data_IF_455882713185
#
_entry.id   IF_455882713185
#
_cell.length_a   1.000
_cell.length_b   1.000
_cell.length_c   1.000
_cell.angle_alpha   90.00
_cell.angle_beta   90.00
_cell.angle_gamma   90.00
#
_symmetry.space_group_name_H-M   'P 1'
#
loop_
_entity.id
_entity.type
_entity.pdbx_description
1 polymer ?
#
# COMPACT_ATOMS: atom_id res chain seq x y z
N UNK A 1 -17.21 6.26 -25.87
CA UNK A 1 -16.40 5.88 -24.80
C UNK A 1 -15.79 6.61 -23.98
N UNK A 2 -16.46 6.40 -22.72
CA UNK A 2 -16.27 7.25 -21.50
C UNK A 2 -15.00 7.65 -21.25
N UNK A 3 -13.83 8.50 -21.60
CA UNK A 3 -12.77 8.58 -20.90
C UNK A 3 -12.31 8.09 -19.42
N UNK A 4 -10.84 7.68 -19.26
CA UNK A 4 -10.92 6.97 -17.95
C UNK A 4 -10.52 7.88 -17.05
N UNK A 5 -11.14 7.87 -16.05
CA UNK A 5 -11.17 9.13 -14.81
C UNK A 5 -9.96 9.05 -14.12
N UNK A 6 -8.27 9.35 -14.42
CA UNK A 6 -6.74 9.21 -13.79
C UNK A 6 -6.72 9.80 -12.86
N UNK A 7 -5.88 9.54 -12.17
CA UNK A 7 -4.78 10.56 -10.74
C UNK A 7 -3.44 10.29 -11.34
N UNK A 8 -2.84 10.96 -11.53
CA UNK A 8 -1.22 10.52 -11.60
C UNK A 8 -0.42 11.45 -10.78
N UNK A 9 -0.19 10.34 -9.36
CA UNK A 9 0.24 11.43 -8.30
C UNK A 9 1.95 11.40 -8.71
N UNK A 10 2.31 12.63 -8.88
CA UNK A 10 4.14 12.62 -9.41
C UNK A 10 5.06 13.80 -9.29
N UNK A 11 6.17 13.66 -9.34
CA UNK A 11 6.73 14.96 -8.79
C UNK A 11 8.08 14.95 -10.26
N UNK A 12 8.74 16.27 -10.35
CA UNK A 12 9.70 16.07 -11.38
C UNK A 12 10.92 15.34 -11.34
N UNK A 13 10.75 14.22 -10.54
CA UNK A 13 11.95 13.57 -11.00
C UNK A 13 11.84 12.48 -11.78
N UNK A 14 13.08 11.60 -12.13
CA UNK A 14 13.36 11.36 -13.57
C UNK A 14 12.27 9.49 -13.50
N UNK A 15 11.80 9.41 -12.28
CA UNK A 15 11.20 7.99 -12.29
C UNK A 15 9.27 8.59 -12.37
N UNK A 16 9.62 10.08 -11.51
CA UNK A 16 7.97 10.65 -11.97
C UNK A 16 7.90 10.64 -13.35
N UNK A 17 8.39 11.71 -13.75
CA UNK A 17 8.13 11.76 -15.31
C UNK A 17 7.59 10.41 -16.81
N UNK A 18 8.07 9.12 -16.40
CA UNK A 18 8.10 8.50 -16.69
C UNK A 18 6.49 7.95 -17.47
N UNK A 19 5.88 7.93 -16.15
CA UNK A 19 4.22 8.00 -16.31
C UNK A 19 3.60 8.84 -17.05
N UNK A 20 3.99 10.08 -17.02
CA UNK A 20 3.32 10.76 -17.75
C UNK A 20 3.87 11.06 -19.32
N UNK A 21 4.84 10.69 -19.58
CA UNK A 21 5.59 10.29 -20.87
C UNK A 21 4.63 9.15 -21.32
N UNK A 22 4.20 7.98 -21.17
CA UNK A 22 3.10 6.80 -21.27
C UNK A 22 1.85 7.52 -21.81
N UNK A 23 1.64 8.25 -20.78
CA UNK A 23 0.02 8.95 -21.01
C UNK A 23 -0.28 9.82 -21.98
N UNK A 24 0.85 10.64 -21.93
CA UNK A 24 1.25 11.68 -23.12
C UNK A 24 1.14 10.88 -24.35
N UNK A 25 2.12 10.07 -24.40
CA UNK A 25 2.07 8.69 -25.49
C UNK A 25 1.18 8.21 -26.03
N UNK A 26 0.27 7.87 -25.66
CA UNK A 26 -1.41 7.05 -25.76
C UNK A 26 -2.07 8.11 -25.92
N UNK A 27 -2.17 9.59 -25.61
CA UNK A 27 -3.27 10.18 -25.77
C UNK A 27 -4.67 10.22 -24.80
N UNK A 28 -4.23 9.53 -23.88
CA UNK A 28 -5.20 9.31 -22.14
C UNK A 28 -5.05 10.30 -21.67
N UNK A 29 -6.14 11.24 -21.48
CA UNK A 29 -6.54 12.02 -20.52
C UNK A 29 -6.19 11.71 -18.82
N UNK A 30 -5.83 12.28 -18.13
CA UNK A 30 -5.81 12.23 -16.55
C UNK A 30 -5.63 13.41 -15.74
N UNK A 31 -5.66 13.94 -14.51
CA UNK A 31 -5.44 14.47 -13.95
C UNK A 31 -4.14 14.18 -13.14
N UNK A 32 -3.67 15.74 -12.96
CA UNK A 32 -1.70 15.58 -12.59
C UNK A 32 -2.07 16.05 -10.64
N UNK A 33 -1.85 15.20 -9.70
CA UNK A 33 -1.83 15.68 -8.34
C UNK A 33 0.02 15.98 -8.09
N UNK A 34 0.67 16.81 -7.78
CA UNK A 34 1.83 17.11 -7.48
C UNK A 34 2.18 16.51 -5.58
N UNK A 35 3.15 15.62 -5.77
CA UNK A 35 3.29 15.55 -4.59
C UNK A 35 4.87 16.21 -3.95
N UNK A 36 4.52 16.95 -3.26
CA UNK A 36 6.12 17.44 -2.67
C UNK A 36 7.49 17.03 -1.75
N UNK A 37 8.00 16.48 -2.61
CA UNK A 37 8.99 15.23 -1.77
C UNK A 37 9.73 16.02 -0.84
N UNK A 38 10.32 17.02 -1.09
CA UNK A 38 10.70 17.99 -0.67
C UNK A 38 10.18 18.63 1.18
N UNK A 39 9.07 18.60 1.25
CA UNK A 39 7.95 18.44 2.67
C UNK A 39 7.47 16.77 3.03
N UNK A 40 8.23 16.01 2.45
CA UNK A 40 7.85 14.53 2.80
C UNK A 40 6.56 14.26 2.33
N UNK A 41 6.03 14.69 1.60
CA UNK A 41 4.36 14.81 1.83
C UNK A 41 3.69 12.83 1.18
N UNK A 42 4.95 12.55 0.28
CA UNK A 42 4.68 11.09 0.10
C UNK A 42 4.59 10.14 1.16
N UNK A 43 4.70 10.40 2.56
CA UNK A 43 4.82 9.73 3.88
C UNK A 43 3.38 9.98 4.73
N UNK A 44 2.65 11.64 4.07
CA UNK A 44 1.55 11.74 4.51
C UNK A 44 0.08 10.25 4.54
N UNK A 45 -0.63 10.47 5.65
CA UNK A 45 -1.58 9.06 5.63
C UNK A 45 -2.27 9.32 4.25
N UNK A 46 -2.64 10.16 3.36
CA UNK A 46 -3.57 10.51 2.51
C UNK A 46 -2.91 9.98 1.76
N UNK A 47 -1.15 9.90 1.48
CA UNK A 47 -0.91 9.52 0.08
C UNK A 47 -0.42 7.95 0.37
N UNK A 48 0.00 7.76 1.69
CA UNK A 48 0.03 5.51 1.78
C UNK A 48 -0.99 5.50 2.10
N UNK A 49 -2.07 5.79 1.71
CA UNK A 49 -3.63 5.17 1.51
C UNK A 49 -3.45 4.35 0.27
N UNK A 50 -2.71 5.09 -0.90
CA UNK A 50 -2.65 5.60 -1.93
C UNK A 50 -1.48 4.47 -2.77
N UNK A 51 -0.34 4.54 -2.20
CA UNK A 51 0.86 3.50 -1.83
C UNK A 51 1.49 3.79 -0.74
N UNK A 52 1.54 2.85 -0.16
CA UNK A 52 2.04 2.24 1.34
C UNK A 52 3.55 2.45 1.09
N UNK A 53 3.91 2.36 0.35
CA UNK A 53 5.67 2.41 -0.05
C UNK A 53 6.29 3.45 0.12
N UNK A 54 5.01 5.12 0.35
CA UNK A 54 5.43 5.87 -0.20
C UNK A 54 6.69 6.70 -1.15
N UNK A 55 6.19 5.72 -2.54
CA UNK A 55 7.20 6.43 -3.58
C UNK A 55 6.06 6.72 -4.76
N UNK A 56 6.40 8.06 -5.35
CA UNK A 56 6.10 8.32 -6.74
C UNK A 56 6.75 7.50 -7.46
N UNK A 57 6.30 7.55 -8.91
CA UNK A 57 4.68 8.33 -9.22
C UNK A 57 3.73 6.78 -8.15
N UNK A 58 2.73 7.25 -8.36
CA UNK A 58 1.39 6.49 -8.23
C UNK A 58 0.00 6.92 -9.04
N UNK A 59 -0.92 5.72 -9.63
CA UNK A 59 -1.77 6.04 -10.52
C UNK A 59 -2.53 5.90 -9.45
N UNK A 60 -3.96 5.73 -9.93
CA UNK A 60 -4.96 5.65 -9.42
C UNK A 60 -6.06 5.97 -10.87
N UNK A 61 -7.21 4.31 -11.33
CA UNK A 61 -7.35 4.72 -12.03
C UNK A 61 -9.29 4.26 -11.55
N UNK A 62 -10.11 5.51 -11.48
CA UNK A 62 -10.83 5.54 -10.07
C UNK A 62 -12.02 4.41 -10.64
N UNK A 63 -12.63 4.65 -11.76
CA UNK A 63 -13.68 3.49 -12.43
C UNK A 63 -13.20 1.69 -12.28
N UNK A 64 -11.83 2.00 -12.27
CA UNK A 64 -11.51 0.60 -11.72
C UNK A 64 -11.30 0.01 -10.10
N UNK A 65 -10.90 1.22 -9.71
CA UNK A 65 -10.84 0.72 -8.38
C UNK A 65 -12.21 0.66 -7.84
N UNK A 66 -13.48 1.11 -8.49
CA UNK A 66 -14.66 1.40 -7.92
C UNK A 66 -15.39 -0.18 -8.48
N UNK A 67 -14.66 -0.52 -9.62
CA UNK A 67 -15.35 -1.93 -10.18
C UNK A 67 -14.92 -2.92 -9.60
N UNK A 68 -13.56 -2.90 -8.94
CA UNK A 68 -13.12 -3.97 -7.82
C UNK A 68 -13.51 -4.07 -6.81
N UNK A 69 -13.96 -2.52 -5.92
CA UNK A 69 -14.20 -2.64 -4.78
C UNK A 69 -15.52 -3.34 -4.65
N UNK A 70 -16.42 -3.34 -5.63
CA UNK A 70 -17.90 -3.41 -6.20
C UNK A 70 -17.89 -5.19 -6.18
N UNK A 71 -16.94 -5.98 -6.60
CA UNK A 71 -16.81 -7.59 -6.85
C UNK A 71 -16.95 -8.15 -5.49
N UNK A 72 -18.31 -8.90 -5.55
CA UNK A 72 -18.74 -10.24 -4.68
C UNK A 72 -17.11 -10.74 -3.95
N UNK A 73 -16.48 -11.05 -4.90
CA UNK A 73 -15.59 -11.65 -4.27
C UNK A 73 -14.46 -11.18 -3.83
N UNK A 74 -14.05 -9.55 -4.00
CA UNK A 74 -13.46 -8.56 -3.21
C UNK A 74 -13.72 -8.59 -1.65
N UNK A 75 -15.22 -8.41 -1.79
CA UNK A 75 -15.64 -7.99 -0.55
C UNK A 75 -15.22 -9.31 0.60
N UNK A 76 -15.69 -10.62 -0.22
CA UNK A 76 -15.36 -11.82 0.59
C UNK A 76 -14.15 -11.89 0.84
N UNK A 77 -12.98 -11.61 0.47
CA UNK A 77 -11.89 -11.42 0.44
C UNK A 77 -11.88 -10.67 1.57
N UNK A 78 -11.68 -9.17 1.59
CA UNK A 78 -12.17 -8.19 3.14
C UNK A 78 -12.09 -8.70 3.85
N UNK A 79 -12.91 -9.75 4.41
CA UNK A 79 -14.31 -10.02 5.39
C UNK A 79 -13.70 -11.45 5.73
N UNK A 80 -12.27 -11.76 5.41
CA UNK A 80 -11.75 -13.21 5.61
C UNK A 80 -11.23 -12.90 7.02
N UNK A 81 -11.98 -13.48 7.71
CA UNK A 81 -11.91 -13.59 9.55
C UNK A 81 -10.05 -13.67 9.42
N UNK A 82 -9.39 -12.96 9.73
CA UNK A 82 -8.45 -13.50 10.07
C UNK A 82 -7.81 -14.74 11.16
N UNK A 83 -7.17 -15.77 10.66
CA UNK A 83 -7.49 -16.62 12.03
C UNK A 83 -6.61 -15.89 13.07
N UNK A 84 -7.26 -16.09 14.45
CA UNK A 84 -7.31 -15.59 15.33
C UNK A 84 -5.59 -16.56 16.05
N UNK A 85 -4.32 -15.79 15.06
CA UNK A 85 -2.90 -16.46 15.62
C UNK A 85 -2.76 -16.59 16.98
N UNK A 86 -3.27 -15.32 18.23
CA UNK A 86 -3.10 -15.54 19.28
C UNK A 86 -4.34 -16.44 20.29
N UNK A 87 -5.08 -17.13 19.61
CA UNK A 87 -5.72 -17.69 19.99
C UNK A 87 -4.85 -18.60 20.81
N UNK A 88 -4.10 -19.59 19.92
CA UNK A 88 -3.74 -21.13 20.34
C UNK A 88 -2.29 -20.82 21.63
N UNK A 89 -2.11 -19.61 21.41
CA UNK A 89 -1.12 -18.99 22.51
C UNK A 89 -1.82 -18.80 23.81
N UNK A 90 -2.52 -18.33 23.78
CA UNK A 90 -3.98 -17.98 24.91
C UNK A 90 -4.55 -19.45 25.44
N UNK A 91 -4.60 -20.58 24.97
CA UNK A 91 -5.11 -21.63 25.31
C UNK A 91 -4.09 -22.63 25.52
N UNK A 92 -2.98 -22.33 24.98
CA UNK A 92 -1.68 -22.95 25.07
C UNK A 92 -0.12 -22.48 25.83
N UNK A 93 -0.19 -22.37 27.12
CA UNK A 93 0.84 -21.66 27.89
C UNK A 93 1.71 -22.22 27.24
N UNK A 94 2.68 -22.95 27.45
CA UNK A 94 3.70 -23.64 26.92
C UNK A 94 3.87 -23.41 25.86
N UNK A 95 3.36 -22.93 24.96
CA UNK A 95 3.60 -22.80 23.52
C UNK A 95 3.71 -20.88 23.49
N UNK A 96 3.11 -20.50 24.21
CA UNK A 96 2.92 -18.96 24.81
C UNK A 96 4.54 -18.52 25.10
N UNK A 97 5.14 -19.59 26.30
CA UNK A 97 6.76 -19.63 26.87
C UNK A 97 7.55 -19.56 25.38
N UNK A 98 7.34 -20.63 24.72
CA UNK A 98 8.57 -20.84 23.45
C UNK A 98 8.16 -19.58 22.46
N UNK A 99 7.30 -19.12 22.59
CA UNK A 99 7.21 -17.78 21.65
C UNK A 99 7.68 -16.75 22.47
N UNK A 100 7.60 -16.17 23.58
CA UNK A 100 8.08 -15.39 24.25
C UNK A 100 9.50 -15.88 24.44
N UNK A 101 10.34 -16.72 24.66
CA UNK A 101 11.72 -17.38 24.56
C UNK A 101 12.34 -17.14 23.48
N UNK A 102 11.59 -17.08 22.15
CA UNK A 102 12.05 -16.57 20.71
C UNK A 102 12.28 -15.51 20.70
N UNK A 103 11.21 -14.62 20.39
CA UNK A 103 11.24 -13.33 20.28
C UNK A 103 12.62 -12.44 21.06
N UNK A 104 12.27 -12.96 22.52
CA UNK A 104 13.74 -12.12 23.49
C UNK A 104 15.51 -12.60 23.11
N UNK A 105 15.19 -13.97 22.63
CA UNK A 105 16.11 -14.58 21.57
C UNK A 105 17.34 -13.52 20.33
N UNK A 106 15.43 -13.24 19.56
CA UNK A 106 15.89 -12.45 18.38
C UNK A 106 16.25 -11.21 18.67
N UNK A 107 15.55 -10.67 19.70
CA UNK A 107 15.63 -8.78 20.03
C UNK A 107 17.24 -9.07 20.96
N UNK A 108 17.28 -10.00 21.63
CA UNK A 108 18.75 -10.08 21.90
C UNK A 108 20.09 -10.38 21.19
N UNK A 109 19.75 -10.72 20.16
CA UNK A 109 20.51 -11.00 18.99
C UNK A 109 20.26 -9.75 18.04
N UNK A 110 19.51 -9.00 17.56
CA UNK A 110 19.54 -7.88 17.11
C UNK A 110 20.01 -6.47 18.02
N UNK A 111 19.96 -6.46 19.39
CA UNK A 111 20.70 -5.39 20.17
C UNK A 111 21.93 -5.57 20.59
N UNK A 112 22.70 -7.07 20.49
CA UNK A 112 24.07 -7.06 20.68
C UNK A 112 25.08 -7.26 19.72
N UNK A 113 24.57 -6.57 18.58
CA UNK A 113 25.34 -5.86 17.34
C UNK A 113 26.31 -4.73 17.63
#
# INVERSE_FOLDING_TARGET
>A
MTTPDITLYTSGTQNGVKASVVLEELGIPYKVKQVELLKKEQYEPWFLKINPNGKIPAIVVHAWVERIDTRPATQKGLNVPVPDQMKEYRENPEKLEEFVQTIQSLIKKRLNM
#
